data_IF_205139050110
#
_entry.id   IF_205139050110
#
_cell.length_a   1.000
_cell.length_b   1.000
_cell.length_c   1.000
_cell.angle_alpha   90.00
_cell.angle_beta   90.00
_cell.angle_gamma   90.00
#
_symmetry.space_group_name_H-M   'P 1'
#
loop_
_entity.id
_entity.type
_entity.pdbx_description
1 polymer ?
#
# COMPACT_ATOMS: atom_id res chain seq x y z
N UNK A 1 -57.23 -10.66 -25.73
CA UNK A 1 -56.00 -10.03 -27.16
C UNK A 1 -54.86 -9.23 -26.49
N UNK A 2 -53.96 -9.48 -27.42
CA UNK A 2 -52.90 -8.84 -27.77
C UNK A 2 -52.01 -8.22 -26.04
N UNK A 3 -50.73 -8.43 -25.71
CA UNK A 3 -49.89 -8.24 -26.15
C UNK A 3 -48.73 -7.14 -26.40
N UNK A 4 -47.67 -6.27 -26.22
CA UNK A 4 -46.71 -6.66 -25.89
C UNK A 4 -45.47 -6.05 -25.59
N UNK A 5 -44.48 -6.92 -25.32
CA UNK A 5 -42.68 -6.24 -24.98
C UNK A 5 -42.50 -5.23 -23.70
N UNK A 6 -41.10 -5.57 -23.24
CA UNK A 6 -40.07 -6.37 -23.43
C UNK A 6 -39.32 -6.07 -21.77
N UNK A 7 -37.81 -6.65 -21.56
CA UNK A 7 -37.23 -7.79 -22.43
C UNK A 7 -36.81 -8.80 -21.18
N UNK A 8 -35.51 -9.71 -21.29
CA UNK A 8 -35.14 -10.56 -20.25
C UNK A 8 -33.52 -9.96 -20.23
N UNK A 9 -32.39 -10.13 -19.39
CA UNK A 9 -31.24 -10.28 -19.45
C UNK A 9 -30.50 -11.16 -18.22
N UNK A 10 -29.15 -11.99 -18.75
CA UNK A 10 -29.50 -13.08 -17.67
C UNK A 10 -27.35 -13.25 -17.49
N UNK A 11 -27.09 -13.36 -16.54
CA UNK A 11 -26.11 -14.11 -15.67
C UNK A 11 -24.60 -13.78 -16.32
N UNK A 12 -23.67 -14.26 -15.52
CA UNK A 12 -22.38 -14.00 -15.41
C UNK A 12 -21.80 -12.96 -14.29
N UNK A 13 -21.01 -13.08 -12.96
CA UNK A 13 -20.40 -14.43 -12.63
C UNK A 13 -19.13 -14.75 -13.62
N UNK A 14 -18.06 -14.15 -12.75
CA UNK A 14 -16.52 -14.90 -13.96
C UNK A 14 -15.64 -14.76 -12.49
N UNK A 15 -15.08 -16.31 -11.88
CA UNK A 15 -14.17 -16.23 -10.78
C UNK A 15 -13.29 -16.37 -11.83
N UNK A 16 -11.75 -16.20 -11.36
CA UNK A 16 -10.73 -16.07 -11.76
C UNK A 16 -9.60 -17.61 -11.03
N UNK A 17 -10.28 -18.99 -11.94
CA UNK A 17 -9.29 -19.83 -11.44
C UNK A 17 -8.48 -20.39 -12.39
N UNK A 18 -6.92 -20.51 -12.06
CA UNK A 18 -6.15 -20.63 -13.20
C UNK A 18 -6.20 -22.04 -14.05
N UNK A 19 -5.68 -22.03 -15.27
CA UNK A 19 -5.56 -22.73 -16.61
C UNK A 19 -6.55 -23.47 -17.02
N UNK A 20 -5.99 -22.96 -18.78
CA UNK A 20 -6.21 -24.39 -19.27
C UNK A 20 -5.17 -24.05 -20.64
N UNK A 21 -5.07 -25.75 -21.37
CA UNK A 21 -4.51 -25.88 -22.08
C UNK A 21 -4.69 -25.32 -23.97
N UNK A 22 -4.03 -24.92 -24.21
CA UNK A 22 -4.01 -24.56 -25.63
C UNK A 22 -3.85 -25.55 -26.99
N UNK A 23 -4.94 -25.48 -27.23
CA UNK A 23 -5.38 -26.70 -28.24
C UNK A 23 -5.64 -25.62 -29.66
N UNK A 24 -4.41 -26.78 -30.51
CA UNK A 24 -4.62 -25.35 -31.84
C UNK A 24 -5.98 -25.56 -33.08
N UNK A 25 -6.50 -24.90 -33.08
CA UNK A 25 -7.90 -25.73 -34.16
C UNK A 25 -7.66 -24.42 -35.51
N UNK A 26 -6.44 -24.84 -36.51
CA UNK A 26 -6.08 -23.83 -37.77
C UNK A 26 -7.68 -23.96 -38.55
N UNK A 27 -8.32 -22.21 -38.45
CA UNK A 27 -8.92 -22.42 -39.79
C UNK A 27 -8.38 -21.29 -40.81
N UNK A 28 -9.40 -21.27 -42.04
CA UNK A 28 -8.19 -20.50 -43.27
C UNK A 28 -8.31 -18.97 -43.41
N UNK A 29 -7.85 -18.64 -42.92
CA UNK A 29 -7.55 -17.32 -43.30
C UNK A 29 -8.06 -16.51 -44.81
N UNK A 30 -9.42 -15.62 -44.42
CA UNK A 30 -9.94 -14.87 -45.16
C UNK A 30 -9.22 -13.73 -45.07
N UNK A 31 -9.05 -12.78 -46.13
CA UNK A 31 -8.08 -11.99 -46.86
C UNK A 31 -8.33 -10.65 -45.73
N UNK A 32 -8.43 -10.15 -45.00
CA UNK A 32 -8.35 -8.95 -44.00
C UNK A 32 -7.51 -7.67 -44.49
N UNK A 33 -7.88 -7.14 -45.44
CA UNK A 33 -7.27 -6.13 -46.02
C UNK A 33 -6.66 -5.01 -44.46
N UNK A 34 -5.65 -4.47 -44.49
CA UNK A 34 -5.08 -4.44 -43.43
C UNK A 34 -5.22 -3.30 -42.64
N UNK A 35 -5.59 -2.96 -41.56
CA UNK A 35 -6.31 -1.89 -40.64
C UNK A 35 -4.98 -1.24 -39.78
N UNK A 36 -3.77 -2.04 -39.74
CA UNK A 36 -2.38 -1.06 -39.36
C UNK A 36 -2.05 -0.05 -40.07
N UNK A 37 -2.02 -0.34 -41.42
CA UNK A 37 -1.33 0.81 -42.24
C UNK A 37 -2.29 2.51 -42.03
N UNK A 38 -4.09 2.07 -42.04
CA UNK A 38 -4.46 3.31 -41.83
C UNK A 38 -4.54 4.14 -40.18
N UNK A 39 -3.69 3.38 -39.50
CA UNK A 39 -3.66 3.68 -38.13
C UNK A 39 -1.86 4.24 -37.52
N UNK A 40 -0.79 3.88 -38.48
CA UNK A 40 0.07 4.15 -38.96
C UNK A 40 0.35 5.95 -39.72
N UNK A 41 -0.71 5.64 -40.43
CA UNK A 41 -0.58 6.92 -41.67
C UNK A 41 -1.20 8.07 -40.92
N UNK A 42 -2.34 8.15 -40.13
CA UNK A 42 -2.66 8.88 -39.09
C UNK A 42 -1.81 9.25 -37.57
N UNK A 43 -1.18 8.67 -37.47
CA UNK A 43 0.09 8.81 -36.44
C UNK A 43 1.48 9.33 -37.14
N UNK A 44 1.76 8.95 -38.23
CA UNK A 44 2.69 9.96 -38.83
C UNK A 44 2.25 11.07 -39.32
N UNK A 45 0.35 11.50 -39.59
CA UNK A 45 0.46 13.25 -39.97
C UNK A 45 0.20 13.50 -38.40
N UNK A 46 -0.16 13.14 -37.23
CA UNK A 46 -0.15 13.90 -36.02
C UNK A 46 0.72 14.26 -35.81
N UNK A 47 2.11 12.99 -35.52
CA UNK A 47 3.72 13.71 -35.19
C UNK A 47 3.95 14.68 -36.33
N UNK A 48 3.54 14.84 -37.49
CA UNK A 48 3.99 16.20 -38.20
C UNK A 48 3.34 17.42 -38.04
N UNK A 49 2.01 17.04 -37.31
CA UNK A 49 1.48 18.46 -37.08
C UNK A 49 1.93 19.09 -35.56
N UNK A 50 2.51 17.61 -34.76
CA UNK A 50 2.87 18.60 -33.37
C UNK A 50 4.52 18.84 -33.05
N UNK A 51 5.27 18.55 -34.08
CA UNK A 51 6.35 19.09 -34.21
C UNK A 51 6.35 20.11 -34.86
N UNK A 52 5.23 20.29 -35.91
CA UNK A 52 5.12 21.87 -36.39
C UNK A 52 4.45 23.04 -34.98
N UNK A 53 3.88 22.19 -34.42
CA UNK A 53 3.49 23.11 -33.36
C UNK A 53 4.35 23.12 -31.75
N UNK A 54 5.04 22.52 -31.68
CA UNK A 54 6.21 22.46 -30.70
C UNK A 54 6.92 23.85 -30.50
N UNK A 55 6.61 24.18 -29.04
CA UNK A 55 8.01 24.97 -28.78
C UNK A 55 8.54 24.17 -27.73
N UNK A 56 9.73 24.96 -28.11
CA UNK A 56 11.37 23.37 -26.85
C UNK A 56 11.59 24.54 -26.28
N UNK A 57 11.46 23.70 -24.98
CA UNK A 57 11.95 23.98 -23.38
C UNK A 57 13.66 23.72 -23.45
N UNK A 58 14.19 24.19 -23.18
CA UNK A 58 15.76 24.58 -23.36
C UNK A 58 16.81 23.56 -21.71
N UNK A 59 15.58 23.97 -20.89
CA UNK A 59 16.13 23.55 -20.00
C UNK A 59 14.36 23.09 -18.58
N UNK A 60 14.64 22.37 -17.83
CA UNK A 60 14.23 21.64 -16.73
C UNK A 60 14.76 22.57 -15.34
N UNK A 61 15.53 23.20 -15.25
CA UNK A 61 16.35 22.88 -14.23
C UNK A 61 15.83 24.92 -13.70
N UNK A 62 15.13 25.10 -12.51
CA UNK A 62 14.90 26.29 -11.79
C UNK A 62 15.99 27.21 -11.40
N UNK A 63 15.55 28.33 -12.00
CA UNK A 63 16.40 29.48 -11.90
C UNK A 63 16.98 29.99 -13.14
N UNK A 64 16.82 28.99 -13.76
CA UNK A 64 17.89 29.27 -15.42
C UNK A 64 17.06 30.70 -16.33
N UNK A 65 17.53 30.72 -17.53
CA UNK A 65 16.72 31.94 -18.49
C UNK A 65 15.41 31.43 -19.05
N UNK A 66 14.40 32.48 -19.00
CA UNK A 66 13.33 31.89 -19.13
C UNK A 66 12.57 32.27 -20.59
N UNK A 67 13.56 32.74 -21.62
CA UNK A 67 13.39 33.30 -22.57
C UNK A 67 12.76 32.53 -24.04
N UNK A 68 12.66 31.03 -23.62
CA UNK A 68 11.89 29.87 -24.67
C UNK A 68 10.42 30.23 -24.19
N UNK A 69 10.02 30.39 -22.23
CA UNK A 69 8.92 30.35 -22.01
C UNK A 69 7.91 31.43 -22.75
N UNK A 70 8.41 32.15 -23.45
CA UNK A 70 7.95 33.71 -23.86
C UNK A 70 6.84 33.28 -24.93
N UNK A 71 6.80 32.33 -25.41
CA UNK A 71 6.16 31.66 -26.66
C UNK A 71 4.62 31.22 -25.79
N UNK A 72 5.09 30.67 -24.72
CA UNK A 72 3.66 30.03 -23.71
C UNK A 72 2.78 31.34 -22.96
N UNK A 73 3.84 32.76 -22.73
CA UNK A 73 3.10 33.79 -22.14
C UNK A 73 2.79 34.26 -23.19
N UNK A 74 2.09 34.40 -24.70
CA UNK A 74 2.14 34.64 -25.68
C UNK A 74 0.42 34.06 -25.77
N UNK A 75 0.02 32.74 -25.33
CA UNK A 75 0.00 31.41 -25.53
C UNK A 75 -1.41 31.62 -24.20
N UNK A 76 -1.05 32.03 -23.20
CA UNK A 76 -1.86 32.51 -21.93
C UNK A 76 -2.31 33.95 -21.73
N UNK A 77 -1.72 34.61 -23.16
CA UNK A 77 -2.64 36.66 -23.38
C UNK A 77 -3.08 36.97 -21.81
N UNK A 78 -4.19 37.09 -22.11
CA UNK A 78 -4.74 38.48 -20.85
C UNK A 78 -5.72 37.67 -19.61
N UNK A 79 -5.56 36.35 -20.24
CA UNK A 79 -5.81 35.36 -18.90
C UNK A 79 -5.67 35.68 -17.76
N UNK A 80 -6.82 35.92 -17.12
CA UNK A 80 -6.83 36.51 -15.57
C UNK A 80 -6.97 35.57 -14.53
N UNK A 81 -7.04 34.50 -14.99
CA UNK A 81 -6.83 33.02 -14.56
C UNK A 81 -6.45 32.15 -15.22
N UNK A 82 -5.07 31.36 -14.63
CA UNK A 82 -4.45 30.72 -15.47
C UNK A 82 -4.51 29.09 -14.53
N UNK A 83 -5.06 28.15 -15.32
CA UNK A 83 -4.94 26.54 -14.90
C UNK A 83 -3.83 25.97 -15.07
N UNK A 84 -3.02 25.51 -14.20
CA UNK A 84 -1.90 24.93 -14.71
C UNK A 84 -1.92 23.42 -13.97
N UNK A 85 -1.68 22.28 -14.75
CA UNK A 85 -1.82 20.84 -14.45
C UNK A 85 -0.91 20.53 -14.14
N UNK A 86 -0.51 20.14 -12.93
CA UNK A 86 0.96 20.09 -12.08
C UNK A 86 0.80 18.83 -11.27
N UNK A 87 2.00 17.86 -11.73
CA UNK A 87 2.06 16.57 -10.96
C UNK A 87 2.09 16.82 -9.54
N UNK A 88 1.39 16.76 -8.25
CA UNK A 88 0.70 16.69 -7.52
C UNK A 88 2.36 16.62 -6.31
N UNK A 89 3.58 15.97 -7.01
CA UNK A 89 4.76 16.02 -6.00
C UNK A 89 5.77 18.02 -6.34
N UNK A 90 5.27 18.17 -7.83
CA UNK A 90 6.02 19.72 -7.82
C UNK A 90 5.27 20.69 -6.82
N UNK A 91 3.44 20.66 -6.42
CA UNK A 91 3.12 21.05 -5.93
C UNK A 91 3.74 20.99 -4.42
N UNK A 92 4.35 19.76 -3.86
CA UNK A 92 4.72 19.84 -2.97
C UNK A 92 6.20 20.16 -3.31
N UNK A 93 6.93 20.39 -3.79
CA UNK A 93 8.22 20.71 -4.05
C UNK A 93 8.51 22.42 -4.11
N UNK A 94 7.26 22.76 -4.90
CA UNK A 94 6.94 24.50 -4.62
C UNK A 94 7.10 24.52 -3.36
N UNK A 95 5.97 24.32 -2.11
CA UNK A 95 5.44 25.12 -0.94
C UNK A 95 6.89 24.93 -0.43
N UNK A 96 7.46 23.66 -0.48
CA UNK A 96 9.03 23.05 -0.04
C UNK A 96 9.74 23.99 0.19
N UNK A 97 10.45 24.47 -1.08
CA UNK A 97 11.30 25.87 -1.86
C UNK A 97 10.81 27.35 -0.92
N UNK A 98 8.96 27.48 -1.15
CA UNK A 98 9.33 28.98 -0.04
C UNK A 98 8.89 29.10 0.79
N UNK A 99 9.58 28.34 2.06
CA UNK A 99 9.63 28.01 3.31
C UNK A 99 9.86 29.07 4.15
N UNK A 100 11.06 30.25 3.28
CA UNK A 100 11.11 31.51 3.88
C UNK A 100 11.22 31.41 5.64
N UNK A 101 11.16 31.98 6.26
CA UNK A 101 11.17 32.18 7.73
C UNK A 101 9.77 31.24 8.24
N UNK A 102 9.60 30.07 7.58
CA UNK A 102 8.44 30.00 7.71
C UNK A 102 7.92 29.16 9.60
N UNK A 103 6.81 29.70 10.13
CA UNK A 103 6.30 29.53 11.42
C UNK A 103 5.36 28.29 10.84
N UNK A 104 4.13 27.97 11.73
CA UNK A 104 2.68 27.25 12.37
C UNK A 104 1.93 27.19 10.87
N UNK A 105 1.70 27.87 10.59
CA UNK A 105 0.83 28.12 8.94
C UNK A 105 1.37 27.85 7.70
N UNK A 106 2.75 27.54 8.07
CA UNK A 106 3.95 26.72 6.93
C UNK A 106 3.76 25.75 6.72
N UNK A 107 4.16 24.96 8.31
CA UNK A 107 4.18 23.92 8.41
C UNK A 107 3.14 22.73 8.05
N UNK A 108 1.82 23.63 8.83
CA UNK A 108 0.38 22.63 8.20
C UNK A 108 0.34 22.89 6.73
N UNK A 109 0.93 23.76 5.80
CA UNK A 109 0.88 24.00 3.80
C UNK A 109 1.77 22.80 3.45
N UNK A 110 3.10 22.88 4.33
CA UNK A 110 3.78 21.79 3.73
C UNK A 110 3.39 20.26 4.11
N UNK A 111 2.80 19.93 5.70
CA UNK A 111 3.05 19.06 5.56
C UNK A 111 1.11 18.22 4.84
N UNK A 112 0.04 19.42 4.62
CA UNK A 112 -1.07 18.94 4.08
C UNK A 112 -0.91 19.04 2.41
N UNK A 113 0.51 19.14 1.33
CA UNK A 113 0.92 19.37 0.21
C UNK A 113 1.57 17.77 0.21
N UNK A 114 2.01 17.72 1.20
CA UNK A 114 2.87 15.77 1.50
C UNK A 114 1.73 15.27 1.79
N UNK A 115 0.60 15.07 1.88
CA UNK A 115 0.08 14.16 2.20
C UNK A 115 -1.03 14.24 1.38
N UNK A 116 -1.36 14.81 0.43
CA UNK A 116 -1.72 14.98 -1.55
C UNK A 116 -0.53 14.08 -1.94
N UNK A 117 0.50 14.65 -2.20
CA UNK A 117 1.75 13.91 -3.09
C UNK A 117 1.73 12.36 -3.09
N UNK A 118 1.59 12.15 -1.76
CA UNK A 118 1.64 10.87 -1.16
C UNK A 118 0.36 9.48 -1.51
N UNK A 119 -0.71 10.60 -1.40
CA UNK A 119 -1.65 9.89 -1.62
C UNK A 119 -1.63 10.06 -3.66
N UNK A 120 -1.49 10.68 -3.92
CA UNK A 120 -1.40 10.72 -5.49
C UNK A 120 -0.30 9.40 -5.74
N UNK A 121 0.64 9.53 -5.19
CA UNK A 121 1.76 8.97 -5.84
C UNK A 121 1.06 7.44 -5.49
N UNK A 122 0.33 6.84 -4.53
CA UNK A 122 -0.16 5.27 -4.24
C UNK A 122 -0.77 5.22 -5.33
N UNK A 123 -2.24 5.94 -5.44
CA UNK A 123 -3.13 6.15 -6.51
C UNK A 123 -2.45 5.80 -8.36
N UNK A 124 -1.50 5.90 -8.21
CA UNK A 124 -0.68 6.45 -9.73
C UNK A 124 0.36 5.16 -10.07
N UNK A 125 0.09 4.33 -8.97
CA UNK A 125 0.44 2.58 -9.23
C UNK A 125 -0.75 1.86 -9.65
N UNK A 126 -0.47 0.98 -10.27
CA UNK A 126 -1.17 0.54 -11.02
C UNK A 126 -1.40 -1.17 -10.00
N UNK A 127 -2.31 -1.41 -9.35
CA UNK A 127 -2.66 -2.09 -8.11
C UNK A 127 -2.78 -4.05 -8.76
N UNK A 128 -3.14 -3.76 -10.47
CA UNK A 128 -3.53 -5.10 -10.89
C UNK A 128 -2.09 -5.46 -11.70
N UNK A 129 -0.91 -4.82 -11.51
CA UNK A 129 -0.03 -5.17 -11.49
C UNK A 129 0.84 -5.97 -10.46
N UNK A 130 0.78 -7.48 -10.46
CA UNK A 130 1.23 -7.50 -9.51
C UNK A 130 2.93 -7.54 -8.69
N UNK A 131 3.43 -7.18 -9.73
CA UNK A 131 5.17 -6.04 -9.21
C UNK A 131 5.21 -4.92 -9.14
N UNK A 132 3.82 -4.02 -9.12
CA UNK A 132 3.53 -2.75 -8.77
C UNK A 132 3.26 -2.53 -7.16
N UNK A 133 2.43 -3.80 -6.94
CA UNK A 133 1.58 -4.27 -5.52
C UNK A 133 3.18 -3.72 -4.30
N UNK A 134 4.04 -4.44 -4.44
CA UNK A 134 5.17 -4.48 -3.37
C UNK A 134 6.09 -2.95 -3.20
N UNK A 135 6.03 -2.20 -4.22
CA UNK A 135 6.34 -0.97 -4.68
C UNK A 135 4.72 -0.12 -3.78
N UNK A 136 3.93 0.01 -3.72
CA UNK A 136 2.51 0.72 -3.37
C UNK A 136 2.59 0.48 -2.10
N UNK A 137 3.04 -1.02 -1.21
CA UNK A 137 3.12 -1.05 -0.13
C UNK A 137 3.87 -0.76 0.95
N UNK A 138 5.48 -0.53 0.24
CA UNK A 138 6.43 -0.07 0.46
C UNK A 138 6.17 1.46 0.91
N UNK A 139 5.50 2.10 -0.59
CA UNK A 139 5.11 3.67 -0.32
C UNK A 139 4.25 3.78 0.54
N UNK A 140 3.40 3.21 0.82
CA UNK A 140 2.55 3.13 1.94
C UNK A 140 3.02 2.97 3.45
N UNK A 141 3.80 2.24 3.81
CA UNK A 141 4.55 2.17 4.94
C UNK A 141 5.49 2.97 5.25
N UNK A 142 6.21 3.71 4.33
CA UNK A 142 6.82 5.16 4.69
C UNK A 142 6.39 6.42 4.37
N UNK A 143 5.18 6.28 3.95
CA UNK A 143 4.44 7.39 4.29
C UNK A 143 3.72 7.71 5.30
N UNK A 144 3.31 6.26 6.09
CA UNK A 144 2.50 6.06 7.35
C UNK A 144 3.34 6.41 8.47
N UNK A 145 4.75 5.99 8.12
CA UNK A 145 5.94 6.51 9.17
C UNK A 145 6.64 7.59 9.40
N UNK A 146 6.23 8.27 7.88
CA UNK A 146 6.14 9.78 8.02
C UNK A 146 5.56 11.04 8.53
N UNK A 147 4.44 10.66 8.39
CA UNK A 147 3.53 10.99 8.96
C UNK A 147 3.14 10.90 10.36
N UNK A 148 3.36 9.71 10.80
CA UNK A 148 3.62 9.59 12.55
C UNK A 148 4.95 10.36 12.91
N UNK A 149 5.79 10.13 12.46
CA UNK A 149 7.48 10.60 12.91
C UNK A 149 6.72 12.53 13.05
N UNK A 150 6.46 12.97 12.01
CA UNK A 150 6.40 14.46 12.05
C UNK A 150 5.20 15.06 12.98
N UNK A 151 3.64 14.05 13.37
CA UNK A 151 3.26 14.48 14.49
C UNK A 151 4.12 14.37 15.68
N UNK A 152 5.16 13.19 16.04
CA UNK A 152 5.69 12.96 17.24
C UNK A 152 6.89 14.26 17.40
N UNK A 153 7.13 14.75 16.08
CA UNK A 153 8.33 15.90 16.31
C UNK A 153 7.36 17.36 16.96
N UNK A 154 6.35 17.23 16.15
CA UNK A 154 5.44 18.73 16.05
C UNK A 154 5.07 18.64 17.49
N UNK A 155 4.09 17.60 18.09
CA UNK A 155 3.50 17.83 19.78
C UNK A 155 5.01 17.68 20.75
N UNK A 156 5.65 16.86 20.20
CA UNK A 156 6.51 15.98 21.57
C UNK A 156 5.70 14.89 22.16
N UNK A 157 4.82 14.71 22.05
CA UNK A 157 3.51 13.88 22.80
C UNK A 157 3.85 12.55 22.65
N UNK A 158 3.70 11.48 23.74
CA UNK A 158 3.62 9.85 23.42
C UNK A 158 2.23 9.59 22.64
N UNK A 159 2.77 9.17 21.22
CA UNK A 159 1.83 8.74 20.71
C UNK A 159 2.00 7.22 20.58
N UNK A 160 0.46 6.74 20.19
CA UNK A 160 -0.12 5.32 20.01
C UNK A 160 -0.30 5.18 18.72
N UNK A 161 0.41 4.24 17.78
CA UNK A 161 0.15 4.08 16.53
C UNK A 161 -0.55 2.46 16.51
N UNK A 162 -2.01 2.96 16.20
CA UNK A 162 -2.85 1.71 16.05
C UNK A 162 -2.58 1.21 14.44
N UNK A 163 -2.40 -0.03 14.20
CA UNK A 163 -1.79 -0.68 12.78
C UNK A 163 -1.43 -1.92 12.73
N UNK A 164 -2.08 -2.36 12.02
CA UNK A 164 -1.99 -4.16 12.26
C UNK A 164 0.22 -4.79 12.33
N UNK A 165 -0.39 -5.91 12.70
CA UNK A 165 1.23 -6.70 12.77
C UNK A 165 2.46 -6.20 12.13
N UNK A 166 1.83 -6.22 10.91
CA UNK A 166 2.74 -6.47 9.49
C UNK A 166 3.36 -5.44 9.30
N UNK A 167 2.62 -3.99 9.57
CA UNK A 167 2.98 -2.95 9.69
C UNK A 167 3.97 -2.18 11.18
N UNK A 168 3.44 -2.79 12.33
CA UNK A 168 4.01 -1.96 13.33
C UNK A 168 5.53 -2.91 13.82
N UNK A 169 5.94 -4.43 13.44
CA UNK A 169 6.59 -5.02 13.44
C UNK A 169 7.87 -4.61 13.12
N UNK A 170 9.27 -5.21 12.84
CA UNK A 170 10.30 -5.03 12.09
C UNK A 170 10.88 -6.16 10.91
N UNK A 171 9.70 -7.08 11.06
CA UNK A 171 9.40 -8.52 10.04
C UNK A 171 8.17 -8.41 9.70
N UNK A 172 7.66 -8.88 8.39
CA UNK A 172 6.60 -9.21 7.39
C UNK A 172 6.63 -10.71 7.75
N UNK A 173 5.11 -11.08 7.42
CA UNK A 173 5.01 -12.40 7.40
C UNK A 173 5.17 -12.91 5.85
N UNK A 174 4.61 -11.81 5.11
CA UNK A 174 5.07 -12.11 3.83
C UNK A 174 5.95 -10.35 3.18
N UNK A 175 7.07 -10.78 3.28
CA UNK A 175 8.42 -10.01 2.84
C UNK A 175 8.72 -9.40 1.31
N UNK A 176 7.78 -10.09 0.61
CA UNK A 176 8.12 -10.24 -0.87
C UNK A 176 6.71 -9.09 -0.97
N UNK A 177 5.60 -8.91 -0.21
CA UNK A 177 4.60 -8.00 -0.16
C UNK A 177 4.81 -6.65 0.20
N UNK A 178 5.74 -6.91 1.69
CA UNK A 178 6.00 -5.88 2.73
C UNK A 178 7.55 -6.02 2.93
N UNK A 179 8.53 -4.95 1.70
CA UNK A 179 9.94 -5.46 2.38
C UNK A 179 10.70 -4.51 2.77
N UNK A 180 9.67 -3.81 3.63
CA UNK A 180 9.96 -2.58 4.61
C UNK A 180 8.77 -2.11 5.36
N UNK A 181 8.59 -2.48 6.56
CA UNK A 181 7.70 -1.84 7.32
C UNK A 181 7.48 -1.01 8.06
N UNK A 182 6.29 -0.10 8.10
CA UNK A 182 6.35 1.16 9.37
C UNK A 182 7.08 1.02 10.12
N UNK A 183 7.07 -0.19 11.43
CA UNK A 183 8.32 0.02 12.45
C UNK A 183 9.31 -0.17 12.27
N UNK A 184 9.85 -0.39 11.11
CA UNK A 184 11.66 -0.35 10.55
C UNK A 184 11.58 1.39 10.43
N UNK A 185 10.56 1.67 9.37
CA UNK A 185 11.18 2.89 9.37
C UNK A 185 10.99 3.97 10.09
N UNK A 186 10.25 3.57 11.06
CA UNK A 186 9.82 4.35 12.32
C UNK A 186 11.06 4.36 13.39
N UNK A 187 11.78 2.96 13.17
CA UNK A 187 12.93 2.75 14.06
C UNK A 187 14.20 3.17 13.84
N UNK A 188 14.16 3.42 12.55
CA UNK A 188 15.56 4.55 11.74
C UNK A 188 15.22 5.94 12.20
N UNK A 189 14.01 6.51 12.41
CA UNK A 189 13.48 7.95 12.16
C UNK A 189 13.45 8.18 13.70
N UNK A 190 13.49 7.23 14.71
CA UNK A 190 12.98 7.25 16.52
C UNK A 190 14.24 6.87 17.18
N UNK A 191 14.98 5.96 16.49
CA UNK A 191 16.07 5.20 17.34
C UNK A 191 15.50 4.52 18.21
N UNK A 192 15.95 4.83 19.54
CA UNK A 192 15.14 3.73 20.66
C UNK A 192 13.73 4.52 21.36
N UNK A 193 13.31 5.22 20.43
CA UNK A 193 12.04 6.58 21.24
C UNK A 193 10.90 5.79 20.28
N UNK A 194 10.87 4.36 19.33
CA UNK A 194 9.76 3.63 19.38
C UNK A 194 10.18 2.54 19.74
N UNK A 195 8.86 1.86 19.84
CA UNK A 195 8.43 0.42 20.25
C UNK A 195 7.35 -0.30 19.55
N UNK A 196 8.24 -0.97 19.10
CA UNK A 196 6.79 -2.16 18.12
C UNK A 196 6.04 -3.01 19.64
N UNK A 197 4.88 -3.37 19.56
CA UNK A 197 3.97 -3.70 20.38
C UNK A 197 3.26 -4.94 18.96
N UNK A 198 3.72 -6.33 19.18
CA UNK A 198 2.82 -7.21 18.62
C UNK A 198 2.04 -8.29 18.74
N UNK A 199 1.21 -8.57 18.43
CA UNK A 199 -0.40 -9.20 18.76
C UNK A 199 -0.33 -10.70 18.48
N UNK A 200 -0.47 -11.77 18.96
CA UNK A 200 -0.58 -13.42 19.09
C UNK A 200 -1.88 -13.59 19.57
N UNK A 201 -2.63 -15.38 19.31
CA UNK A 201 -3.66 -15.36 19.56
C UNK A 201 -3.70 -17.10 19.53
N UNK A 202 -3.91 -18.08 20.72
CA UNK A 202 -4.04 -19.42 20.54
C UNK A 202 -5.02 -19.75 19.53
N UNK A 203 -6.19 -19.51 19.30
CA UNK A 203 -7.25 -20.37 18.93
C UNK A 203 -8.56 -18.54 18.71
N UNK A 204 -9.49 -19.30 17.42
CA UNK A 204 -11.07 -18.59 17.77
C UNK A 204 -11.21 -17.94 16.08
N UNK A 205 -11.95 -16.95 16.51
CA UNK A 205 -12.51 -16.03 15.34
C UNK A 205 -12.21 -14.23 15.01
N UNK A 206 -11.89 -14.52 13.93
CA UNK A 206 -11.98 -12.66 13.68
C UNK A 206 -12.61 -12.69 12.29
N UNK A 207 -13.17 -11.08 11.59
CA UNK A 207 -13.37 -10.91 10.33
C UNK A 207 -12.15 -11.35 9.33
N UNK A 208 -12.39 -11.46 7.71
CA UNK A 208 -11.44 -11.29 7.02
C UNK A 208 -12.42 -10.77 5.76
N UNK A 209 -12.08 -10.30 4.55
CA UNK A 209 -12.51 -10.41 3.39
C UNK A 209 -11.61 -10.93 2.29
N UNK A 210 -12.29 -11.60 1.50
CA UNK A 210 -11.59 -12.43 0.20
C UNK A 210 -10.96 -11.63 -1.07
N UNK A 211 -11.94 -10.62 -1.15
CA UNK A 211 -11.65 -9.29 -1.88
C UNK A 211 -11.50 -7.92 -1.31
N UNK A 212 -10.39 -7.39 -1.58
CA UNK A 212 -10.73 -6.02 -1.27
C UNK A 212 -12.28 -4.96 -1.28
N UNK A 213 -12.46 -4.60 -0.54
CA UNK A 213 -14.07 -3.65 -0.65
C UNK A 213 -15.10 -4.89 -0.39
N UNK A 214 -14.63 -6.13 -0.33
CA UNK A 214 -15.96 -7.25 -0.59
C UNK A 214 -15.97 -7.35 0.94
N UNK A 215 -17.18 -8.38 1.43
CA UNK A 215 -17.75 -8.49 2.44
C UNK A 215 -17.06 -8.72 3.43
N UNK A 216 -16.77 -8.73 5.08
CA UNK A 216 -16.56 -9.06 5.68
C UNK A 216 -17.02 -10.41 6.37
N UNK A 217 -16.39 -11.62 6.40
CA UNK A 217 -16.78 -13.09 6.30
C UNK A 217 -16.04 -13.58 7.96
N UNK A 218 -16.68 -14.38 8.68
CA UNK A 218 -16.38 -14.98 9.81
C UNK A 218 -15.59 -15.88 9.67
N UNK A 219 -14.03 -15.87 9.89
CA UNK A 219 -13.26 -17.07 9.91
C UNK A 219 -12.80 -17.71 11.16
N UNK A 220 -12.96 -19.05 11.63
CA UNK A 220 -12.53 -19.61 13.06
C UNK A 220 -11.35 -20.40 12.66
N UNK A 221 -10.23 -20.79 13.54
CA UNK A 221 -9.28 -21.45 13.43
C UNK A 221 -9.24 -21.85 14.52
N UNK A 222 -8.57 -23.62 14.32
CA UNK A 222 -8.35 -24.22 15.57
C UNK A 222 -7.39 -23.65 16.52
N UNK A 223 -7.60 -24.28 17.72
CA UNK A 223 -6.02 -24.35 18.57
C UNK A 223 -5.01 -24.34 17.63
N UNK A 224 -3.75 -23.64 17.91
CA UNK A 224 -2.53 -23.48 17.37
C UNK A 224 -2.09 -25.19 17.38
N UNK A 225 -0.99 -25.66 16.23
CA UNK A 225 -0.56 -26.66 16.33
C UNK A 225 1.15 -26.78 17.40
N UNK A 226 1.56 -28.04 17.50
CA UNK A 226 2.53 -28.15 18.84
C UNK A 226 4.45 -27.36 17.81
N UNK A 227 4.23 -27.28 16.57
CA UNK A 227 5.21 -26.35 15.92
C UNK A 227 4.97 -25.10 15.40
N UNK A 228 3.78 -24.03 15.75
CA UNK A 228 3.65 -22.97 16.08
C UNK A 228 4.27 -22.42 17.01
N UNK A 229 4.49 -21.08 17.14
CA UNK A 229 4.54 -20.11 18.41
C UNK A 229 3.67 -19.91 19.25
N UNK A 230 2.28 -19.70 18.80
CA UNK A 230 1.18 -19.68 19.43
C UNK A 230 0.59 -20.99 20.60
N UNK A 231 1.24 -21.96 19.95
CA UNK A 231 0.93 -23.21 20.78
C UNK A 231 1.64 -23.06 22.40
N UNK A 232 3.43 -22.87 22.11
CA UNK A 232 4.63 -22.47 22.96
C UNK A 232 3.92 -21.08 23.67
N UNK A 233 3.08 -20.32 23.30
CA UNK A 233 2.55 -19.10 24.47
C UNK A 233 1.37 -19.55 25.10
N UNK A 234 0.29 -20.31 24.75
CA UNK A 234 -1.24 -20.55 25.59
C UNK A 234 -0.23 -22.03 26.07
N UNK A 235 0.60 -22.34 26.47
CA UNK A 235 1.39 -23.08 27.83
C UNK A 235 1.64 -22.51 28.70
N UNK A 236 1.52 -20.90 28.80
CA UNK A 236 1.96 -20.05 30.05
C UNK A 236 0.64 -20.43 31.03
N UNK A 237 0.79 -20.33 32.19
CA UNK A 237 -0.11 -19.87 33.33
C UNK A 237 -1.13 -19.00 32.87
N UNK A 238 -1.24 -17.99 32.33
CA UNK A 238 -1.96 -17.39 31.94
C UNK A 238 -2.38 -16.98 30.84
N UNK A 239 -3.88 -17.11 30.84
CA UNK A 239 -4.74 -17.10 29.94
C UNK A 239 -4.28 -15.67 28.94
N UNK A 240 -4.41 -14.57 29.22
CA UNK A 240 -3.96 -13.51 28.44
C UNK A 240 -3.11 -12.68 29.13
N UNK A 241 -2.15 -12.48 29.08
CA UNK A 241 -0.55 -11.49 29.31
C UNK A 241 -0.09 -10.84 27.89
N UNK A 242 1.48 -10.10 28.74
CA UNK A 242 2.48 -9.56 28.09
C UNK A 242 3.64 -10.41 28.34
N UNK A 243 4.74 -9.66 27.32
CA UNK A 243 5.96 -10.30 27.57
C UNK A 243 6.60 -9.19 27.01
N UNK A 244 8.08 -8.60 27.79
CA UNK A 244 8.82 -7.93 27.74
C UNK A 244 9.82 -8.90 26.63
N UNK A 245 9.99 -8.91 25.45
CA UNK A 245 10.98 -9.70 24.90
C UNK A 245 12.32 -9.55 24.37
N UNK A 246 12.72 -8.13 24.65
CA UNK A 246 14.22 -7.83 24.98
C UNK A 246 14.89 -8.11 26.24
N UNK A 247 13.91 -8.41 27.55
CA UNK A 247 14.32 -9.07 28.66
C UNK A 247 14.21 -10.51 28.74
N UNK A 248 13.79 -11.35 28.17
CA UNK A 248 13.87 -12.68 27.85
C UNK A 248 14.52 -13.50 28.25
N UNK A 249 14.85 -14.71 28.84
CA UNK A 249 15.78 -15.69 29.32
C UNK A 249 16.35 -16.46 27.96
N UNK A 250 17.21 -16.78 28.19
CA UNK A 250 17.71 -17.13 26.83
C UNK A 250 16.95 -18.22 26.10
N UNK A 251 16.61 -19.00 26.44
CA UNK A 251 15.61 -20.32 26.40
C UNK A 251 14.73 -19.88 25.30
N UNK A 252 13.65 -18.40 26.08
CA UNK A 252 12.78 -18.18 25.09
C UNK A 252 12.88 -16.92 23.91
N UNK A 253 13.66 -16.20 24.29
CA UNK A 253 14.81 -15.95 23.32
C UNK A 253 15.01 -16.79 22.37
N UNK A 254 15.56 -17.51 22.53
CA UNK A 254 16.11 -18.44 21.29
C UNK A 254 14.78 -19.09 20.67
N UNK A 255 13.50 -19.70 21.40
CA UNK A 255 12.58 -19.79 20.44
C UNK A 255 12.09 -19.17 19.66
N UNK A 256 11.97 -18.04 20.32
CA UNK A 256 11.02 -16.92 19.46
C UNK A 256 11.77 -16.37 18.39
N UNK A 257 13.27 -16.09 18.43
CA UNK A 257 13.93 -15.79 17.86
C UNK A 257 13.89 -16.56 16.42
N UNK A 258 13.19 -17.85 16.42
CA UNK A 258 13.77 -18.78 15.47
C UNK A 258 12.23 -18.51 14.62
N UNK A 259 12.52 -18.89 13.36
CA UNK A 259 10.89 -18.50 12.36
C UNK A 259 10.04 -19.75 12.89
N UNK A 260 8.48 -19.46 12.72
CA UNK A 260 7.54 -20.97 13.09
C UNK A 260 6.28 -20.54 12.57
N UNK A 261 5.34 -21.11 12.40
CA UNK A 261 4.56 -20.71 11.74
C UNK A 261 3.43 -20.04 12.81
N UNK A 262 2.72 -19.26 12.30
CA UNK A 262 1.93 -18.44 12.86
C UNK A 262 0.33 -17.49 12.18
N UNK A 263 -0.22 -17.22 13.35
CA UNK A 263 -1.80 -16.70 12.47
C UNK A 263 -1.59 -15.63 12.33
N UNK A 264 -1.35 -14.92 11.19
CA UNK A 264 -1.48 -13.61 10.27
C UNK A 264 -2.79 -12.98 10.19
N UNK A 265 -4.19 -12.90 11.14
CA UNK A 265 -5.01 -12.35 10.66
C UNK A 265 -4.55 -10.61 10.44
N UNK A 266 -5.74 -10.12 9.19
CA UNK A 266 -5.49 -9.04 8.52
C UNK A 266 -6.82 -9.20 7.67
N UNK A 267 -6.75 -7.98 6.63
CA UNK A 267 -7.93 -7.74 5.57
C UNK A 267 -8.07 -9.12 4.89
N UNK A 268 -7.02 -9.83 4.86
CA UNK A 268 -6.98 -11.36 4.28
C UNK A 268 -6.49 -12.31 4.86
N UNK A 269 -6.78 -13.14 4.69
CA UNK A 269 -6.18 -14.31 6.21
C UNK A 269 -5.57 -15.76 4.81
N UNK A 270 -4.43 -15.99 4.71
CA UNK A 270 -4.03 -17.35 4.53
C UNK A 270 -3.56 -18.13 5.78
N UNK A 271 -4.30 -19.68 4.95
CA UNK A 271 -4.34 -20.96 6.44
C UNK A 271 -3.46 -21.62 5.63
N UNK A 272 -3.13 -22.30 4.79
CA UNK A 272 -2.21 -22.99 3.95
C UNK A 272 -1.58 -22.54 2.91
N UNK A 273 -0.03 -22.78 3.23
CA UNK A 273 0.87 -22.96 4.31
C UNK A 273 0.09 -21.28 5.38
N UNK A 274 0.42 -21.59 6.56
CA UNK A 274 0.57 -20.60 7.44
C UNK A 274 2.22 -20.00 7.03
N UNK A 275 1.75 -18.40 7.12
CA UNK A 275 3.06 -17.62 6.85
C UNK A 275 3.81 -18.18 8.16
N UNK A 276 5.31 -17.98 8.30
CA UNK A 276 6.01 -17.83 9.40
C UNK A 276 6.70 -16.78 9.64
N UNK A 277 7.41 -16.58 11.09
CA UNK A 277 7.86 -15.33 11.03
C UNK A 277 8.62 -15.51 12.43
N UNK A 278 9.99 -14.75 13.45
CA UNK A 278 10.44 -14.67 13.99
C UNK A 278 10.13 -14.18 15.19
N UNK A 279 9.29 -13.70 16.07
CA UNK A 279 8.07 -12.70 16.64
C UNK A 279 9.46 -12.23 17.92
N UNK A 280 10.39 -12.86 18.19
CA UNK A 280 11.38 -11.97 19.06
C UNK A 280 12.27 -10.99 18.63
N UNK A 281 12.49 -11.20 16.85
CA UNK A 281 12.81 -10.10 16.26
C UNK A 281 11.97 -8.86 15.36
N UNK A 282 10.95 -9.13 15.64
CA UNK A 282 9.76 -8.53 15.20
C UNK A 282 9.13 -7.55 16.10
N UNK A 283 9.08 -7.68 17.40
CA UNK A 283 8.68 -6.89 18.16
C UNK A 283 9.14 -6.63 19.34
N UNK A 284 9.24 -5.42 20.01
CA UNK A 284 9.87 -5.43 21.54
C UNK A 284 8.88 -5.74 22.73
N UNK A 285 7.68 -6.23 22.54
CA UNK A 285 6.76 -6.63 23.60
C UNK A 285 5.48 -7.06 22.34
N UNK A 286 5.50 -8.41 23.21
CA UNK A 286 4.29 -9.37 22.62
C UNK A 286 3.07 -9.32 23.62
N UNK A 287 1.89 -9.17 23.55
CA UNK A 287 0.52 -9.76 23.33
C UNK A 287 0.29 -10.56 23.34
N UNK A 288 -0.23 -11.47 24.23
CA UNK A 288 -1.23 -12.82 23.75
C UNK A 288 -2.10 -13.21 24.66
N UNK A 289 -3.22 -13.34 23.94
CA UNK A 289 -4.76 -13.90 23.81
C UNK A 289 -4.63 -15.31 23.42
N UNK A 290 -5.45 -16.21 24.35
CA UNK A 290 -5.73 -17.21 24.84
C UNK A 290 -6.98 -17.91 23.73
N UNK A 291 -8.03 -16.84 23.63
CA UNK A 291 -8.99 -16.95 22.19
C UNK A 291 -9.59 -15.50 21.93
N UNK A 292 -9.50 -15.59 20.64
CA UNK A 292 -10.10 -13.98 20.11
C UNK A 292 -11.31 -14.57 19.36
N UNK A 293 -12.11 -13.66 19.17
CA UNK A 293 -13.85 -13.55 18.67
C UNK A 293 -14.01 -12.16 17.73
N UNK A 294 -14.91 -12.18 16.79
CA UNK A 294 -15.09 -11.87 15.68
C UNK A 294 -15.46 -10.40 16.59
N UNK A 295 -14.91 -9.33 15.95
CA UNK A 295 -15.16 -8.19 16.03
C UNK A 295 -17.37 -7.44 15.61
N UNK A 296 -17.50 -7.06 16.52
CA UNK A 296 -19.26 -6.52 16.16
C UNK A 296 -18.57 -5.61 14.66
N UNK A 297 -19.60 -6.16 13.53
CA UNK A 297 -20.15 -5.44 12.85
C UNK A 297 -20.38 -4.05 13.21
N UNK A 298 -19.75 -2.85 12.79
CA UNK A 298 -19.91 -1.37 12.84
C UNK A 298 -20.95 -1.09 12.05
#
# INVERSE_FOLDING_TARGET
MTAHKRVIGRRGLLAATAGIVATVLLAPAASATPATTATDGRQADAHRALERAAHPLRSTEPGGNTGDLRALGAMVGDARVVGLGEATQQALDLVTANKGTGGDAYEWAEQHARNIAQTFAFTSLDLADPQSVSAAELLRDQAMADNTAWWQRRTGDKMLLSAHNGHVGYLSTDPVMYPTTQGVFLRNALGRDYAAIGFTFAQGSFLTATTFGGAWDKVTVPAAAPDMHEYTLDLVRHRDYYLDLRTLPVAGRNWLNTPRPVYNAGSSFKNDPLPTLAIGQAYDILIHLNQVHEAAKL
#
